data_IF_674500296887
#
_entry.id   IF_674500296887
#
_cell.length_a   1.000
_cell.length_b   1.000
_cell.length_c   1.000
_cell.angle_alpha   90.00
_cell.angle_beta   90.00
_cell.angle_gamma   90.00
#
_symmetry.space_group_name_H-M   'P 1'
#
loop_
_entity.id
_entity.type
_entity.pdbx_description
1 polymer ?
#
# COMPACT_ATOMS: atom_id res chain seq x y z
N UNK A 1 -4.13 -21.64 5.51
CA UNK A 1 -4.41 -22.46 4.54
C UNK A 1 -6.10 -22.75 4.46
N UNK A 2 -7.00 -22.81 3.77
CA UNK A 2 -8.23 -23.21 4.34
C UNK A 2 -8.23 -24.47 3.82
N UNK A 3 -7.18 -25.71 3.36
CA UNK A 3 -7.94 -26.98 2.69
C UNK A 3 -7.18 -27.49 4.53
N UNK A 4 -5.80 -26.68 5.08
CA UNK A 4 -5.83 -27.29 5.77
C UNK A 4 -6.13 -27.33 7.49
N UNK A 5 -6.71 -25.76 7.23
CA UNK A 5 -7.47 -25.06 8.60
C UNK A 5 -6.31 -24.36 9.38
N UNK A 6 -5.28 -24.52 9.22
CA UNK A 6 -3.58 -23.84 9.47
C UNK A 6 -3.92 -22.66 9.34
N UNK A 7 -2.87 -21.93 10.16
CA UNK A 7 -2.07 -20.84 10.10
C UNK A 7 -1.00 -20.33 10.29
N UNK A 8 -0.15 -20.07 9.31
CA UNK A 8 1.19 -20.20 9.22
C UNK A 8 1.79 -19.07 9.27
N UNK A 9 3.16 -18.79 10.46
CA UNK A 9 3.36 -17.33 10.69
C UNK A 9 4.74 -16.80 9.93
N UNK A 10 4.81 -16.30 9.19
CA UNK A 10 5.67 -15.69 7.99
C UNK A 10 6.50 -14.87 8.77
N UNK A 11 7.87 -15.20 9.30
CA UNK A 11 8.08 -14.18 10.45
C UNK A 11 9.32 -13.36 9.41
N UNK A 12 9.65 -13.56 8.53
CA UNK A 12 10.50 -13.07 7.80
C UNK A 12 9.70 -11.62 7.05
N UNK A 13 7.92 -11.38 7.13
CA UNK A 13 6.88 -10.86 7.01
C UNK A 13 6.47 -9.95 7.90
N UNK A 14 7.53 -8.66 8.57
CA UNK A 14 7.57 -7.75 9.36
C UNK A 14 6.67 -6.54 9.08
N UNK A 15 5.33 -6.32 9.55
CA UNK A 15 4.62 -5.41 8.85
C UNK A 15 4.99 -3.79 9.66
N UNK A 16 6.00 -3.47 10.10
CA UNK A 16 6.71 -2.06 10.53
C UNK A 16 6.94 -1.66 9.53
N UNK A 17 8.03 -2.65 8.51
CA UNK A 17 8.65 -2.37 7.17
C UNK A 17 7.70 -1.79 6.28
N UNK A 18 6.49 -2.02 6.58
CA UNK A 18 5.46 -1.39 5.81
C UNK A 18 4.44 0.07 6.36
N UNK A 19 4.80 0.28 7.40
CA UNK A 19 4.03 1.26 8.24
C UNK A 19 4.25 2.80 7.68
N UNK A 20 2.85 3.21 8.19
CA UNK A 20 3.00 4.81 7.80
C UNK A 20 4.03 5.49 8.64
N UNK A 21 4.42 6.94 8.72
CA UNK A 21 5.14 7.73 9.98
C UNK A 21 4.02 8.70 10.76
N UNK A 22 3.10 7.42 11.05
CA UNK A 22 2.12 8.03 11.73
C UNK A 22 2.34 8.98 13.26
N UNK A 23 2.21 10.12 13.35
CA UNK A 23 2.57 10.76 15.37
C UNK A 23 2.22 9.79 16.33
N UNK A 24 1.21 9.45 16.54
CA UNK A 24 0.63 8.34 17.33
C UNK A 24 1.54 6.93 17.34
N UNK A 25 2.69 7.21 16.47
CA UNK A 25 3.55 6.02 16.50
C UNK A 25 3.29 4.49 16.19
N UNK A 26 3.80 3.43 16.49
CA UNK A 26 3.34 2.22 15.74
C UNK A 26 1.75 1.56 16.17
N UNK A 27 1.39 1.77 17.05
CA UNK A 27 -0.04 2.29 17.51
C UNK A 27 -0.91 2.46 16.30
N UNK A 28 -0.75 3.24 15.66
CA UNK A 28 -1.32 3.12 14.56
C UNK A 28 -0.60 3.35 12.86
N UNK A 29 0.52 3.13 12.65
CA UNK A 29 1.61 2.65 11.35
C UNK A 29 1.38 1.58 10.86
N UNK A 30 1.09 0.10 11.18
CA UNK A 30 0.45 -0.81 10.67
C UNK A 30 -0.96 -1.07 10.56
N UNK A 31 -2.00 0.11 10.56
CA UNK A 31 -3.18 -0.17 10.52
C UNK A 31 -3.69 0.17 8.90
N UNK A 32 -4.53 -0.74 8.75
CA UNK A 32 -5.15 -0.86 7.17
C UNK A 32 -4.21 -0.92 6.25
N UNK A 33 -3.61 -1.88 6.02
CA UNK A 33 -2.89 -1.94 4.40
C UNK A 33 -3.63 -2.30 3.72
N UNK A 34 -3.39 -1.84 2.14
CA UNK A 34 -4.45 -2.09 1.20
C UNK A 34 -3.36 -3.14 0.32
N UNK A 35 -4.04 -4.44 0.74
CA UNK A 35 -3.34 -5.44 0.18
C UNK A 35 -4.32 -6.13 -1.09
N UNK A 36 -3.53 -6.38 -2.30
CA UNK A 36 -3.74 -6.74 -3.33
C UNK A 36 -3.16 -7.98 -3.82
N UNK A 37 -3.78 -9.30 -4.35
CA UNK A 37 -3.58 -10.14 -4.69
C UNK A 37 -2.64 -10.09 -5.86
N UNK A 38 -1.38 -10.33 -6.74
CA UNK A 38 -0.24 -9.67 -7.38
C UNK A 38 -0.06 -10.44 -8.69
N UNK A 39 0.79 -10.17 -9.61
CA UNK A 39 1.48 -11.27 -10.35
C UNK A 39 2.60 -12.19 -9.56
N UNK A 40 2.65 -13.65 -10.31
CA UNK A 40 3.75 -14.47 -9.42
C UNK A 40 2.95 -15.03 -8.01
N UNK A 41 2.13 -14.66 -8.02
CA UNK A 41 1.67 -15.13 -6.30
C UNK A 41 1.98 -14.46 -5.28
N UNK A 42 2.74 -12.97 -5.79
CA UNK A 42 3.07 -11.95 -4.71
C UNK A 42 1.55 -11.68 -4.35
N UNK A 43 1.88 -10.36 -3.11
CA UNK A 43 0.78 -9.79 -2.97
C UNK A 43 1.60 -8.03 -3.25
N UNK A 44 0.71 -7.30 -3.46
CA UNK A 44 1.38 -5.79 -3.32
C UNK A 44 0.61 -4.86 -2.41
N UNK A 45 1.32 -4.07 -1.54
CA UNK A 45 0.35 -3.44 -0.18
C UNK A 45 0.57 -2.34 -1.22
N UNK A 46 -0.39 -1.69 -1.73
CA UNK A 46 -0.51 -0.25 -2.29
C UNK A 46 -0.11 0.87 -1.57
N UNK A 47 -0.35 0.88 -0.03
CA UNK A 47 -0.54 1.89 1.01
C UNK A 47 -0.75 1.44 2.57
N UNK A 48 -1.61 2.12 3.22
CA UNK A 48 -1.59 3.64 3.42
C UNK A 48 -0.47 4.10 3.36
N UNK A 49 0.56 3.71 3.86
CA UNK A 49 2.19 4.35 3.47
C UNK A 49 2.38 4.56 1.99
N UNK A 50 3.65 5.78 2.19
CA UNK A 50 3.63 6.65 1.12
C UNK A 50 4.65 5.32 0.35
N UNK A 51 5.83 4.94 0.57
CA UNK A 51 6.24 3.74 -0.26
C UNK A 51 4.87 2.47 -0.26
N UNK A 52 5.00 2.16 -1.51
CA UNK A 52 4.14 0.62 -1.68
C UNK A 52 5.55 -0.72 -1.75
N UNK A 53 4.69 -1.97 -1.57
CA UNK A 53 5.75 -2.72 -1.32
C UNK A 53 4.90 -3.86 -2.11
N UNK A 54 6.25 -4.87 -2.56
CA UNK A 54 5.70 -6.12 -3.21
C UNK A 54 6.45 -7.11 -1.63
N UNK A 55 5.60 -8.49 -1.19
CA UNK A 55 5.41 -9.08 -0.70
C UNK A 55 5.23 -10.46 -1.03
N UNK A 56 6.41 -11.43 -1.40
CA UNK A 56 6.74 -12.71 -1.25
C UNK A 56 6.11 -13.35 -0.18
N UNK A 57 5.08 -14.19 -0.54
CA UNK A 57 4.62 -15.05 0.65
C UNK A 57 5.72 -16.42 1.09
N UNK A 58 6.36 -16.88 -0.09
CA UNK A 58 7.03 -18.26 0.14
C UNK A 58 8.27 -17.91 0.34
N UNK A 59 8.85 -16.78 -0.04
CA UNK A 59 10.16 -16.48 0.09
C UNK A 59 10.45 -15.68 1.15
N UNK A 60 9.30 -15.16 2.37
CA UNK A 60 8.81 -14.45 3.66
C UNK A 60 9.84 -13.08 3.22
N UNK A 61 9.68 -12.19 2.22
CA UNK A 61 10.37 -11.04 1.81
C UNK A 61 9.50 -9.83 1.59
N UNK A 62 9.97 -8.89 1.83
CA UNK A 62 9.31 -7.45 1.46
C UNK A 62 10.66 -6.75 0.51
N UNK A 63 9.73 -5.98 -0.49
CA UNK A 63 10.69 -5.48 -1.27
C UNK A 63 10.19 -3.97 -1.32
N UNK A 64 10.72 -2.84 -1.35
CA UNK A 64 10.15 -1.64 -1.73
C UNK A 64 10.32 -1.84 -3.27
N UNK A 65 8.92 -0.89 -3.44
CA UNK A 65 8.60 -0.70 -5.00
C UNK A 65 8.12 1.13 -5.00
N UNK A 66 7.01 1.20 -5.57
CA UNK A 66 7.32 2.58 -5.96
C UNK A 66 6.30 3.51 -4.52
N UNK A 67 7.02 5.03 -5.04
CA UNK A 67 6.53 5.98 -3.84
C UNK A 67 5.15 6.57 -4.26
N UNK A 68 4.15 6.71 -3.95
CA UNK A 68 3.34 7.81 -3.47
C UNK A 68 4.01 9.08 -3.41
N UNK A 69 3.27 10.03 -4.36
CA UNK A 69 3.44 11.69 -3.80
C UNK A 69 2.57 12.63 -4.37
N UNK A 70 2.76 13.69 -3.36
CA UNK A 70 2.08 14.68 -3.87
C UNK A 70 2.37 15.46 -5.17
N UNK A 71 1.48 16.27 -5.48
CA UNK A 71 2.18 17.52 -6.78
C UNK A 71 3.64 17.90 -6.66
N UNK A 72 4.26 18.27 -5.61
CA UNK A 72 5.35 18.95 -5.04
C UNK A 72 6.48 17.41 -5.41
N UNK A 73 6.05 16.33 -5.00
CA UNK A 73 7.09 15.10 -5.48
C UNK A 73 7.48 14.85 -3.77
N UNK A 74 6.77 14.92 -2.98
CA UNK A 74 6.76 14.84 -1.42
C UNK A 74 5.73 13.66 -1.15
N UNK A 75 6.84 12.56 -0.40
CA UNK A 75 6.01 11.73 0.13
C UNK A 75 4.47 11.59 0.70
N UNK A 76 3.66 10.54 0.77
CA UNK A 76 2.32 11.06 1.06
C UNK A 76 1.94 9.42 1.67
N UNK A 77 1.65 9.26 2.80
CA UNK A 77 1.01 8.69 4.14
C UNK A 77 -0.53 9.38 3.91
N UNK A 78 -1.29 8.44 3.47
CA UNK A 78 -3.00 8.34 3.27
C UNK A 78 -3.30 7.86 4.38
N UNK A 79 -3.80 7.64 5.67
CA UNK A 79 -4.28 6.50 6.56
C UNK A 79 -5.37 6.97 6.45
N UNK A 80 -6.16 5.52 6.69
CA UNK A 80 -7.84 5.63 5.83
C UNK A 80 -8.14 5.89 4.28
N UNK A 81 -7.61 6.19 3.83
CA UNK A 81 -8.22 6.28 2.55
C UNK A 81 -8.56 5.09 2.04
N UNK A 82 -9.24 5.31 1.04
CA UNK A 82 -9.60 3.81 0.10
C UNK A 82 -8.36 3.41 -1.15
N UNK A 83 -8.81 2.50 -1.71
CA UNK A 83 -7.99 1.56 -2.43
C UNK A 83 -8.66 0.42 -2.59
N UNK A 84 -8.91 0.42 -4.63
CA UNK A 84 -10.01 -0.22 -5.03
C UNK A 84 -9.27 -0.66 -6.53
N UNK A 85 -9.23 -2.42 -6.44
CA UNK A 85 -8.92 -2.39 -8.11
C UNK A 85 -9.64 -2.67 -8.99
N UNK A 86 -9.73 -1.66 -10.09
CA UNK A 86 -10.87 -1.31 -10.90
C UNK A 86 -10.38 -1.73 -12.24
N UNK A 87 -9.47 -2.63 -12.30
CA UNK A 87 -9.14 -3.56 -13.76
C UNK A 87 -7.62 -4.64 -12.87
N UNK A 88 -7.47 -5.60 -13.56
CA UNK A 88 -6.22 -6.29 -13.44
C UNK A 88 -5.26 -5.78 -13.06
N UNK A 89 -4.67 -5.97 -12.22
CA UNK A 89 -3.48 -5.09 -11.85
C UNK A 89 -3.28 -3.41 -11.79
N UNK A 90 -4.55 -2.46 -11.94
CA UNK A 90 -4.96 -1.53 -11.61
C UNK A 90 -5.56 -0.90 -10.34
N UNK A 91 -4.87 -0.09 -9.99
CA UNK A 91 -5.38 0.01 -8.24
C UNK A 91 -5.40 1.72 -8.44
N UNK A 92 -7.34 1.80 -7.93
CA UNK A 92 -7.11 3.48 -7.77
C UNK A 92 -7.27 3.65 -6.53
N UNK A 93 -6.36 4.49 -5.71
CA UNK A 93 -6.41 4.84 -4.44
C UNK A 93 -6.89 6.67 -4.33
N UNK A 94 -7.68 6.89 -3.47
CA UNK A 94 -8.24 8.12 -3.30
C UNK A 94 -8.18 8.40 -1.53
N UNK A 95 -7.68 9.38 -1.49
CA UNK A 95 -7.80 10.22 -0.17
C UNK A 95 -7.13 9.62 1.09
N UNK A 96 -7.60 9.73 1.91
CA UNK A 96 -7.06 9.56 3.79
C UNK A 96 -5.79 10.86 4.04
N UNK A 97 -5.28 10.78 5.23
CA UNK A 97 -4.94 11.20 5.82
C UNK A 97 -3.55 10.82 6.48
N UNK A 98 -2.40 11.82 6.65
CA UNK A 98 -1.06 11.82 6.76
C UNK A 98 -0.98 10.71 8.54
N UNK A 99 -2.18 10.87 9.47
CA UNK A 99 -2.10 10.08 10.56
C UNK A 99 -3.68 9.92 10.80
N UNK A 100 -3.96 8.90 11.48
CA UNK A 100 -5.03 8.11 11.65
C UNK A 100 -5.70 9.16 12.30
N UNK A 101 -5.52 9.87 12.84
CA UNK A 101 -6.45 11.11 13.45
C UNK A 101 -5.92 12.11 13.76
N UNK A 102 -6.64 13.52 13.57
CA UNK A 102 -6.22 14.99 13.97
C UNK A 102 -5.78 15.20 12.65
N UNK A 103 -5.52 14.66 11.98
CA UNK A 103 -5.01 15.51 10.75
C UNK A 103 -5.99 15.47 9.27
N UNK A 104 -5.63 16.45 8.30
CA UNK A 104 -6.90 16.79 7.62
C UNK A 104 -6.41 16.01 6.10
N UNK A 105 -7.95 15.73 5.92
CA UNK A 105 -7.76 14.60 4.62
C UNK A 105 -7.18 15.20 3.31
N UNK A 106 -6.80 14.16 2.55
CA UNK A 106 -5.87 14.73 1.45
C UNK A 106 -6.67 14.49 0.53
N UNK A 107 -6.88 15.56 -1.30
CA UNK A 107 -7.90 15.35 -1.92
C UNK A 107 -7.47 13.77 -3.02
N UNK A 108 -6.31 14.15 -2.84
CA UNK A 108 -5.56 13.09 -3.81
C UNK A 108 -5.35 11.96 -4.33
N UNK A 109 -5.40 11.27 -5.57
CA UNK A 109 -6.26 10.12 -6.30
C UNK A 109 -4.48 9.74 -7.10
N UNK A 110 -4.17 8.49 -7.36
CA UNK A 110 -3.37 7.56 -7.61
C UNK A 110 -3.55 6.86 -8.53
N UNK A 111 -3.39 6.03 -9.38
CA UNK A 111 -3.50 4.79 -10.10
C UNK A 111 -2.12 4.16 -9.92
N UNK A 112 -2.12 2.90 -9.31
CA UNK A 112 -1.16 2.05 -9.69
C UNK A 112 -1.79 0.87 -10.65
N UNK A 113 -0.45 0.65 -11.49
CA UNK A 113 -0.32 -0.13 -12.57
C UNK A 113 0.49 -1.01 -12.68
N UNK A 114 0.26 -2.50 -12.51
CA UNK A 114 1.59 -3.70 -11.47
C UNK A 114 2.17 -4.00 -13.05
N UNK A 115 1.11 -3.54 -14.58
CA UNK A 115 2.17 -4.10 -15.17
C UNK A 115 1.93 -5.61 -15.01
N UNK A 116 3.11 -6.00 -15.53
CA UNK A 116 3.46 -8.04 -15.43
C UNK A 116 3.96 -8.19 -14.13
N UNK A 117 4.17 -7.12 -13.30
CA UNK A 117 5.10 -7.91 -11.60
C UNK A 117 5.84 -6.52 -11.53
N UNK A 118 6.58 -7.03 -10.94
CA UNK A 118 7.80 -6.15 -10.05
C UNK A 118 9.00 -5.85 -10.52
N UNK A 119 9.35 -4.71 -10.55
CA UNK A 119 10.01 -3.74 -11.72
C UNK A 119 9.69 -3.33 -13.03
N UNK A 120 8.12 -3.46 -13.44
CA UNK A 120 7.77 -2.78 -14.45
C UNK A 120 5.85 -1.94 -13.87
N UNK A 121 6.10 -1.98 -12.56
CA UNK A 121 4.83 -1.12 -11.69
C UNK A 121 4.96 0.38 -12.31
N UNK A 122 3.92 1.29 -12.30
CA UNK A 122 4.02 2.56 -12.53
C UNK A 122 2.95 2.86 -10.91
N UNK A 123 3.04 4.31 -10.91
CA UNK A 123 2.20 5.11 -10.45
C UNK A 123 2.50 6.53 -10.59
N UNK A 124 0.64 7.12 -10.57
CA UNK A 124 0.71 8.16 -11.60
C UNK A 124 -0.70 9.33 -10.88
N UNK A 125 -0.18 10.30 -10.08
CA UNK A 125 -1.07 10.79 -9.70
C UNK A 125 -2.52 11.08 -10.93
N UNK A 126 -3.55 10.95 -10.27
CA UNK A 126 -4.91 11.53 -10.97
C UNK A 126 -5.34 12.74 -10.96
N UNK A 127 -6.07 13.53 -11.34
CA UNK A 127 -7.41 14.23 -10.95
C UNK A 127 -7.76 14.56 -9.68
N UNK A 128 -7.47 15.55 -8.32
CA UNK A 128 -7.87 15.07 -6.97
C UNK A 128 -9.44 15.27 -7.17
N UNK A 129 -9.81 14.59 -6.12
CA UNK A 129 -11.20 14.96 -5.83
C UNK A 129 -11.87 15.88 -5.59
N UNK A 130 -12.63 16.41 -5.90
CA UNK A 130 -13.70 17.92 -6.03
C UNK A 130 -14.47 17.76 -4.37
#
# INVERSE_FOLDING_TARGET
DPNSNDWDLKIGIEAELMGTNDKDGIYRQDNHFWMFQAPDGKIFQAGPSAQAHWIDVDAETITDSLTRTNALGEPLDTMVGVALMFDIGKILTLGGAPDYRGGYSVPHAHVFDLGTGAGTETVTQVGDMA
#
